data_IF_993615915038
#
_entry.id   IF_993615915038
#
_cell.length_a   1.000
_cell.length_b   1.000
_cell.length_c   1.000
_cell.angle_alpha   90.00
_cell.angle_beta   90.00
_cell.angle_gamma   90.00
#
_symmetry.space_group_name_H-M   'P 1'
#
loop_
_entity.id
_entity.type
_entity.pdbx_description
1 polymer ?
#
# COMPACT_ATOMS: atom_id res chain seq x y z
N UNK A 1 -18.48 -3.78 -11.75
CA UNK A 1 -16.76 -3.52 -11.04
C UNK A 1 -16.50 -3.26 -9.36
N UNK A 2 -15.94 -4.34 -8.92
CA UNK A 2 -15.42 -4.93 -7.52
C UNK A 2 -14.05 -3.52 -7.10
N UNK A 3 -14.36 -3.39 -6.13
CA UNK A 3 -13.29 -2.27 -5.35
C UNK A 3 -12.94 -2.62 -4.06
N UNK A 4 -11.62 -2.80 -3.19
CA UNK A 4 -11.14 -2.87 -2.18
C UNK A 4 -10.04 -1.87 -2.07
N UNK A 5 -10.17 -0.87 -0.86
CA UNK A 5 -9.62 -0.26 -0.25
C UNK A 5 -9.00 -0.84 1.05
N UNK A 6 -7.54 -0.44 1.17
CA UNK A 6 -6.85 -0.97 2.21
C UNK A 6 -5.92 0.34 2.25
N UNK A 7 -5.94 0.82 4.27
CA UNK A 7 -4.93 1.82 4.44
C UNK A 7 -3.78 0.66 5.40
N UNK A 8 -3.09 1.47 5.32
CA UNK A 8 -1.37 0.85 6.37
C UNK A 8 -1.43 2.21 6.98
N UNK A 9 -0.81 1.95 8.66
CA UNK A 9 -0.37 3.25 8.85
C UNK A 9 1.17 2.82 9.04
N UNK A 10 2.17 3.89 8.21
CA UNK A 10 3.92 3.73 8.66
C UNK A 10 3.97 4.43 9.75
N UNK A 11 4.97 3.98 9.74
CA UNK A 11 5.92 4.58 10.99
C UNK A 11 6.83 5.80 10.30
N UNK A 12 6.82 5.56 9.08
CA UNK A 12 8.06 6.68 8.40
C UNK A 12 9.43 5.59 8.28
N UNK A 13 9.55 4.43 8.99
CA UNK A 13 10.80 4.13 9.20
C UNK A 13 11.39 3.06 7.77
N UNK A 14 12.76 3.51 7.48
CA UNK A 14 13.59 3.08 6.51
C UNK A 14 13.10 1.48 5.52
N UNK A 15 12.80 0.39 6.62
CA UNK A 15 12.44 -0.67 6.61
C UNK A 15 10.87 -0.94 5.75
N UNK A 16 9.98 0.06 6.26
CA UNK A 16 8.97 0.42 5.40
C UNK A 16 9.23 1.05 4.23
N UNK A 17 9.73 1.99 4.09
CA UNK A 17 9.84 2.00 2.77
C UNK A 17 10.51 1.16 1.71
N UNK A 18 11.53 0.74 2.33
CA UNK A 18 12.24 -0.62 1.67
C UNK A 18 10.88 -1.82 0.86
N UNK A 19 10.55 -1.73 2.04
CA UNK A 19 8.96 -2.81 1.62
C UNK A 19 8.36 -2.36 0.84
N UNK A 20 8.05 -1.22 0.73
CA UNK A 20 6.96 -0.47 -0.40
C UNK A 20 7.83 -0.32 -1.80
N UNK A 21 9.09 -0.48 -1.41
CA UNK A 21 9.57 -0.51 -2.92
C UNK A 21 9.27 -2.16 -3.31
N UNK A 22 9.80 -2.90 -2.78
CA UNK A 22 9.73 -4.24 -3.24
C UNK A 22 8.33 -4.84 -3.64
N UNK A 23 7.25 -4.27 -2.75
CA UNK A 23 5.77 -4.50 -3.26
C UNK A 23 5.81 -3.87 -4.62
N UNK A 24 5.93 -2.70 -5.02
CA UNK A 24 6.09 -1.78 -5.66
C UNK A 24 6.65 -2.92 -7.36
N UNK A 25 7.96 -3.22 -7.07
CA UNK A 25 8.64 -4.50 -7.39
C UNK A 25 7.67 -5.72 -7.84
N UNK A 26 7.21 -6.56 -6.86
CA UNK A 26 6.37 -7.55 -6.88
C UNK A 26 5.54 -7.46 -7.51
N UNK A 27 4.36 -6.36 -7.84
CA UNK A 27 3.76 -6.13 -8.46
C UNK A 27 3.44 -5.58 -9.87
N UNK A 28 4.49 -5.25 -9.85
CA UNK A 28 5.31 -4.70 -11.55
C UNK A 28 5.96 -5.92 -12.42
N UNK A 29 5.60 -7.81 -11.64
CA UNK A 29 5.96 -8.89 -12.47
C UNK A 29 4.83 -8.82 -13.25
N UNK A 30 4.75 -8.72 -14.66
CA UNK A 30 4.03 -9.26 -15.75
C UNK A 30 3.07 -7.57 -15.83
N UNK A 31 3.46 -6.59 -15.26
CA UNK A 31 2.19 -5.16 -15.54
C UNK A 31 3.07 -3.94 -15.50
N UNK A 32 2.35 -3.15 -16.65
CA UNK A 32 3.14 -1.64 -16.02
C UNK A 32 2.44 -0.80 -15.21
N UNK A 33 3.67 -0.71 -14.67
CA UNK A 33 3.40 0.47 -13.42
C UNK A 33 3.28 1.90 -14.45
N UNK A 34 3.01 2.52 -13.88
CA UNK A 34 2.94 3.95 -13.93
C UNK A 34 3.02 5.10 -12.58
N UNK A 35 3.69 5.96 -12.85
CA UNK A 35 3.20 7.04 -11.62
C UNK A 35 4.77 7.85 -11.42
N UNK A 36 4.59 7.82 -10.23
CA UNK A 36 5.79 8.36 -9.12
C UNK A 36 6.44 7.40 -7.66
N UNK A 37 7.13 7.45 -7.09
CA UNK A 37 7.63 6.87 -5.80
C UNK A 37 6.43 7.06 -4.69
N UNK A 38 5.59 8.08 -4.96
CA UNK A 38 4.49 8.62 -3.61
C UNK A 38 3.18 8.30 -4.53
N UNK A 39 2.94 7.86 -5.76
CA UNK A 39 1.70 7.63 -6.01
C UNK A 39 1.76 6.79 -7.63
N UNK A 40 1.73 5.71 -7.79
CA UNK A 40 1.84 4.39 -8.70
C UNK A 40 0.57 4.03 -9.12
N UNK A 41 0.54 3.39 -10.26
CA UNK A 41 -0.61 2.51 -10.55
C UNK A 41 -0.11 1.29 -11.38
N UNK A 42 -0.37 0.05 -10.71
CA UNK A 42 -0.12 -0.89 -11.86
C UNK A 42 -1.45 -1.67 -11.93
N UNK A 43 -1.01 -2.59 -13.16
CA UNK A 43 -1.82 -3.33 -13.85
C UNK A 43 -1.68 -4.97 -13.47
N UNK A 44 -2.14 -5.88 -12.77
CA UNK A 44 -2.06 -7.01 -12.17
C UNK A 44 -3.49 -7.98 -12.64
N UNK A 45 -3.25 -8.94 -13.88
CA UNK A 45 -3.82 -9.99 -14.18
C UNK A 45 -5.19 -9.09 -14.73
N UNK A 46 -6.50 -8.96 -14.41
CA UNK A 46 -7.45 -7.96 -15.01
C UNK A 46 -7.50 -6.68 -13.73
N UNK A 47 -6.95 -6.85 -12.85
CA UNK A 47 -7.18 -5.43 -12.06
C UNK A 47 -6.09 -4.07 -12.30
N UNK A 48 -6.39 -3.26 -11.23
CA UNK A 48 -5.60 -1.97 -11.26
C UNK A 48 -5.31 -1.51 -10.24
N UNK A 49 -4.25 -1.75 -9.85
CA UNK A 49 -3.74 -1.39 -8.19
C UNK A 49 -3.20 -0.09 -7.92
N UNK A 50 -3.98 0.89 -7.63
CA UNK A 50 -3.15 2.43 -7.09
C UNK A 50 -2.64 2.34 -5.63
N UNK A 51 -1.38 2.97 -5.61
CA UNK A 51 -1.46 2.93 -4.37
C UNK A 51 -0.62 4.50 -4.17
N UNK A 52 -1.26 4.82 -3.31
CA UNK A 52 -0.84 6.32 -2.33
C UNK A 52 -0.20 6.66 -1.19
N UNK A 53 0.66 6.79 -1.23
CA UNK A 53 1.30 7.21 0.25
C UNK A 53 1.52 8.80 0.47
N UNK A 54 0.44 9.06 1.43
CA UNK A 54 -0.06 10.07 2.21
C UNK A 54 0.35 10.93 3.48
N UNK A 55 1.07 12.02 3.57
CA UNK A 55 1.75 12.52 4.85
C UNK A 55 0.49 12.71 5.66
N UNK A 56 0.78 12.23 6.92
CA UNK A 56 -0.48 12.12 7.89
C UNK A 56 -0.43 13.98 8.82
N UNK A 57 -0.93 14.76 8.31
CA UNK A 57 -1.07 16.28 9.39
C UNK A 57 -0.57 15.40 11.00
N UNK A 58 0.42 16.41 11.56
CA UNK A 58 0.98 16.06 12.47
C UNK A 58 0.05 16.55 13.82
N UNK A 59 -1.26 16.90 13.47
CA UNK A 59 -2.25 16.63 14.39
C UNK A 59 -3.50 15.27 14.65
N UNK A 60 -2.84 14.28 13.62
CA UNK A 60 -3.46 13.40 13.78
C UNK A 60 -3.18 12.31 15.05
N UNK A 61 -1.99 12.80 15.18
CA UNK A 61 -0.88 11.79 15.62
C UNK A 61 -0.39 11.85 17.33
N UNK A 62 -1.47 12.73 18.19
CA UNK A 62 -1.31 12.94 19.65
C UNK A 62 -1.19 11.49 20.21
N UNK A 63 -1.37 10.63 20.07
CA UNK A 63 -1.24 8.67 20.42
C UNK A 63 0.11 8.37 19.74
N UNK A 64 0.77 8.62 18.65
CA UNK A 64 1.81 7.37 18.03
C UNK A 64 2.98 7.69 17.75
N UNK A 65 3.32 9.05 18.92
CA UNK A 65 5.11 9.61 18.81
C UNK A 65 5.86 9.92 19.92
N UNK A 66 6.29 8.20 20.90
CA UNK A 66 7.25 8.14 21.78
C UNK A 66 7.86 7.91 21.39
N UNK A 67 8.76 8.09 19.77
CA UNK A 67 9.90 7.30 19.20
C UNK A 67 10.37 8.47 18.61
N UNK A 68 11.17 9.55 18.48
CA UNK A 68 11.81 10.63 17.69
C UNK A 68 11.91 10.38 16.13
N UNK A 69 11.64 11.41 15.71
CA UNK A 69 12.10 12.24 14.21
C UNK A 69 11.65 11.41 13.22
N UNK A 70 10.90 10.26 13.19
CA UNK A 70 9.52 9.93 11.74
C UNK A 70 8.48 11.02 11.64
N UNK A 71 8.35 10.89 10.68
CA UNK A 71 6.86 11.48 10.23
C UNK A 71 5.76 10.35 9.53
N UNK A 72 4.98 10.20 10.55
CA UNK A 72 3.59 9.08 10.18
C UNK A 72 3.21 9.70 8.67
N UNK A 73 3.20 8.26 7.90
CA UNK A 73 2.71 8.84 6.57
C UNK A 73 1.29 7.46 6.72
N UNK A 74 0.49 7.66 5.99
CA UNK A 74 -0.91 6.51 5.84
C UNK A 74 -0.46 6.14 4.01
N UNK A 75 0.11 5.28 3.77
CA UNK A 75 -0.16 4.04 2.21
C UNK A 75 -1.87 3.77 2.71
N UNK A 76 -2.54 4.10 1.33
CA UNK A 76 -3.18 3.70 0.94
C UNK A 76 -3.35 3.07 -0.31
N UNK A 77 -4.48 2.12 -0.57
CA UNK A 77 -4.34 1.20 -1.60
C UNK A 77 -5.11 0.82 -1.97
N UNK A 78 -5.92 0.62 -3.28
CA UNK A 78 -6.65 0.89 -4.15
C UNK A 78 -6.89 -0.25 -4.86
N UNK A 79 -7.51 -1.38 -5.03
CA UNK A 79 -7.90 -2.61 -5.90
C UNK A 79 -8.81 -2.45 -6.37
N UNK A 80 -9.07 -2.58 -7.75
CA UNK A 80 -10.27 -2.09 -8.49
C UNK A 80 -10.12 -3.51 -9.60
N UNK A 81 -11.10 -3.66 -10.31
CA UNK A 81 -11.66 -5.12 -11.46
C UNK A 81 -12.66 -5.48 -11.53
N UNK A 82 -13.42 -6.24 -12.92
CA UNK A 82 -14.47 -6.64 -12.84
C UNK A 82 -14.73 -8.19 -12.61
N UNK A 83 -13.69 -9.14 -11.80
CA UNK A 83 -13.91 -10.30 -11.17
C UNK A 83 -13.75 -10.20 -10.18
N UNK A 84 -14.47 -10.50 -8.68
CA UNK A 84 -14.10 -10.53 -7.46
C UNK A 84 -12.91 -11.40 -7.51
N UNK A 85 -13.10 -12.73 -7.88
CA UNK A 85 -11.50 -13.52 -7.47
C UNK A 85 -10.23 -13.19 -7.76
N UNK A 86 -9.92 -12.30 -8.91
CA UNK A 86 -9.00 -11.69 -9.34
C UNK A 86 -8.82 -10.62 -8.13
N UNK A 87 -9.40 -9.79 -7.78
CA UNK A 87 -9.30 -8.55 -7.10
C UNK A 87 -8.95 -9.31 -5.35
N UNK A 88 -9.65 -10.58 -5.15
CA UNK A 88 -9.28 -10.98 -4.04
C UNK A 88 -8.10 -11.77 -3.99
N UNK A 89 -7.28 -11.96 -5.09
CA UNK A 89 -6.50 -12.95 -5.30
C UNK A 89 -5.15 -11.06 -5.46
N UNK A 90 -4.84 -10.68 -5.59
CA UNK A 90 -4.57 -9.41 -5.75
C UNK A 90 -4.50 -9.00 -4.26
N UNK A 91 -5.64 -8.30 -3.74
CA UNK A 91 -5.65 -8.56 -2.52
C UNK A 91 -4.86 -8.73 -1.14
N UNK A 92 -4.69 -10.02 -1.66
CA UNK A 92 -4.23 -11.58 -0.82
C UNK A 92 -2.50 -11.23 -0.98
N UNK A 93 -2.65 -11.14 -2.33
CA UNK A 93 -0.99 -10.40 -2.68
C UNK A 93 -0.33 -9.82 -2.29
N UNK A 94 -1.12 -8.29 -1.87
CA UNK A 94 -0.88 -6.96 -1.31
C UNK A 94 -0.90 -7.80 0.23
N UNK A 95 -1.38 -8.04 0.89
CA UNK A 95 -1.25 -8.16 1.85
C UNK A 95 -0.71 -8.83 2.56
N UNK A 96 -0.03 -9.86 1.80
CA UNK A 96 0.71 -11.26 1.87
C UNK A 96 2.42 -10.29 2.29
N UNK A 97 2.68 -9.57 1.67
CA UNK A 97 3.81 -8.71 1.03
C UNK A 97 3.87 -8.09 2.00
N UNK A 98 3.21 -6.80 2.52
CA UNK A 98 3.03 -6.06 3.69
C UNK A 98 3.09 -7.02 4.68
N UNK A 99 2.84 -7.95 5.10
CA UNK A 99 2.51 -8.36 6.61
C UNK A 99 4.08 -9.24 6.56
N UNK A 100 4.71 -9.74 5.25
CA UNK A 100 5.78 -10.35 5.50
C UNK A 100 7.21 -9.00 6.43
N UNK A 101 6.98 -7.93 5.53
CA UNK A 101 7.25 -6.72 6.14
C UNK A 101 7.08 -6.05 7.87
N UNK A 102 6.11 -7.05 8.13
CA UNK A 102 5.50 -6.42 9.90
C UNK A 102 4.87 -5.34 9.93
N UNK A 103 3.96 -4.74 8.36
CA UNK A 103 3.31 -3.72 8.20
C UNK A 103 1.66 -4.06 8.65
N UNK A 104 1.21 -3.35 9.38
CA UNK A 104 -0.33 -3.78 9.55
C UNK A 104 -0.97 -2.79 8.87
N UNK A 105 -2.00 -3.74 8.09
CA UNK A 105 -3.13 -3.19 7.61
C UNK A 105 -4.10 -3.13 8.04
N UNK A 106 -5.15 -2.30 7.66
CA UNK A 106 -6.59 -1.93 8.04
C UNK A 106 -7.38 -2.16 6.91
N UNK A 107 -8.33 -3.49 6.88
CA UNK A 107 -9.24 -3.15 5.89
C UNK A 107 -10.75 -1.92 5.94
N UNK A 108 -10.52 -1.13 4.96
CA UNK A 108 -11.97 -0.11 5.07
C UNK A 108 -13.25 -0.84 4.33
#
# INVERSE_FOLDING_TARGET
>A
MFRVVLEALLQGLPEEQMCIAKLRESIAIDGLCTGSQLVFVCSYGSTLTKFSIVEEPAKALQHTILTGAYKALTLQIVVEGEKPDEVVKTVDLIYKSLKDCGILLKLL
#
